data_IF_480310897679
#
_entry.id   IF_480310897679
#
_cell.length_a   1.000
_cell.length_b   1.000
_cell.length_c   1.000
_cell.angle_alpha   90.00
_cell.angle_beta   90.00
_cell.angle_gamma   90.00
#
_symmetry.space_group_name_H-M   'P 1'
#
loop_
_entity.id
_entity.type
_entity.pdbx_description
1 polymer ?
#
# COMPACT_ATOMS: atom_id res chain seq x y z
N UNK A 1 12.29 -13.18 5.54
CA UNK A 1 12.66 -11.91 4.35
C UNK A 1 13.04 -10.63 5.49
N UNK A 2 14.15 -9.67 5.32
CA UNK A 2 14.51 -8.33 6.09
C UNK A 2 13.47 -7.39 5.88
N UNK A 3 12.68 -7.44 4.39
CA UNK A 3 12.23 -6.74 3.73
C UNK A 3 11.41 -6.42 2.69
N UNK A 4 10.63 -5.65 1.66
CA UNK A 4 10.10 -5.77 0.64
C UNK A 4 10.05 -4.37 -0.03
N UNK A 5 9.96 -3.94 -0.99
CA UNK A 5 9.92 -3.02 -1.73
C UNK A 5 8.75 -2.63 -2.97
N UNK A 6 8.00 -1.14 -2.73
CA UNK A 6 7.15 -1.71 -4.08
C UNK A 6 7.70 -0.96 -5.41
N UNK A 7 7.02 -1.43 -6.14
CA UNK A 7 6.81 -0.94 -7.78
C UNK A 7 5.39 -0.72 -8.17
N UNK A 8 5.69 0.70 -8.16
CA UNK A 8 6.64 2.16 -8.32
C UNK A 8 5.42 3.54 -7.63
N UNK A 9 6.44 4.27 -7.59
CA UNK A 9 5.53 4.98 -6.84
C UNK A 9 4.64 5.71 -7.49
N UNK A 10 3.87 6.21 -8.37
CA UNK A 10 3.61 6.80 -9.76
C UNK A 10 2.55 5.58 -10.40
N UNK A 11 2.01 5.85 -10.99
CA UNK A 11 0.88 5.11 -12.18
C UNK A 11 1.29 5.22 -13.20
N UNK A 12 1.65 4.30 -14.38
CA UNK A 12 1.95 4.37 -15.56
C UNK A 12 0.98 4.98 -16.48
N UNK A 13 1.80 5.89 -17.58
CA UNK A 13 0.74 6.68 -18.28
C UNK A 13 -0.61 5.48 -18.92
N UNK A 14 -1.74 6.50 -18.92
CA UNK A 14 -2.80 5.82 -19.61
C UNK A 14 -2.51 5.05 -21.11
N UNK A 15 -1.74 5.92 -21.82
CA UNK A 15 -1.04 5.84 -23.09
C UNK A 15 -0.14 4.48 -23.11
N UNK A 16 0.26 4.45 -21.75
CA UNK A 16 1.37 3.32 -21.80
C UNK A 16 2.33 3.85 -21.86
N UNK A 17 3.90 3.53 -21.21
CA UNK A 17 5.38 4.19 -21.37
C UNK A 17 5.82 3.88 -22.96
N UNK A 18 7.53 3.48 -22.62
CA UNK A 18 7.84 3.41 -24.16
C UNK A 18 7.84 1.92 -24.44
N UNK A 19 7.58 1.30 -23.35
CA UNK A 19 7.43 -0.51 -23.40
C UNK A 19 6.25 -0.85 -23.66
N UNK A 20 4.83 0.26 -23.42
CA UNK A 20 3.94 -0.03 -23.44
C UNK A 20 2.74 -0.60 -22.07
N UNK A 21 3.65 -0.02 -21.34
CA UNK A 21 3.24 -0.94 -19.95
C UNK A 21 2.27 0.50 -19.82
N UNK A 22 1.07 0.09 -19.29
CA UNK A 22 0.19 1.52 -18.78
C UNK A 22 -0.74 0.55 -17.53
N UNK A 23 -0.13 0.59 -16.30
CA UNK A 23 -0.96 -0.08 -15.31
C UNK A 23 -1.46 1.15 -13.92
N UNK A 24 -2.02 0.83 -13.79
CA UNK A 24 -2.36 1.33 -12.23
C UNK A 24 -1.96 0.33 -10.82
N UNK A 25 -0.64 0.85 -10.99
CA UNK A 25 0.49 0.46 -9.55
C UNK A 25 1.11 1.65 -8.77
N UNK A 26 0.29 2.64 -8.52
CA UNK A 26 1.20 3.93 -7.70
C UNK A 26 0.92 3.86 -6.99
N UNK A 27 1.49 4.49 -5.91
CA UNK A 27 1.29 4.86 -4.57
C UNK A 27 0.25 6.33 -5.02
N UNK A 28 0.63 6.80 -5.66
CA UNK A 28 0.34 8.11 -6.00
C UNK A 28 -0.55 8.15 -7.65
N UNK A 29 -1.97 8.68 -8.38
CA UNK A 29 -2.12 8.91 -9.63
C UNK A 29 -1.08 9.77 -10.53
N UNK A 30 -1.36 9.77 -11.82
CA UNK A 30 -0.75 10.84 -12.45
C UNK A 30 -0.82 12.22 -11.80
N UNK A 31 -1.89 12.52 -11.66
CA UNK A 31 -1.81 14.05 -11.38
C UNK A 31 -1.60 14.73 -9.99
N UNK A 32 -0.83 13.59 -9.39
CA UNK A 32 0.05 13.21 -7.77
C UNK A 32 -0.76 13.25 -7.31
N UNK A 33 -2.13 12.87 -7.07
CA UNK A 33 -2.80 12.36 -5.55
C UNK A 33 -3.06 11.23 -5.20
N UNK A 34 -2.30 11.03 -4.13
CA UNK A 34 -2.09 9.68 -3.42
C UNK A 34 -3.31 9.00 -2.90
N UNK A 35 -3.43 7.49 -3.30
CA UNK A 35 -4.53 6.83 -3.28
C UNK A 35 -4.38 6.68 -1.68
N UNK A 36 -5.76 6.91 -0.75
CA UNK A 36 -5.95 7.17 0.30
C UNK A 36 -5.68 5.99 0.92
N UNK A 37 -6.54 4.97 0.59
CA UNK A 37 -6.12 3.48 0.55
C UNK A 37 -5.02 2.69 0.86
N UNK A 38 -3.80 3.39 -0.16
CA UNK A 38 -2.79 2.70 -0.12
C UNK A 38 -1.48 3.11 1.06
N UNK A 39 -2.09 4.38 0.96
CA UNK A 39 -1.10 5.14 1.79
C UNK A 39 -1.94 4.62 3.49
N UNK A 40 -2.99 4.90 3.84
CA UNK A 40 -3.71 3.83 5.01
C UNK A 40 -2.73 2.57 5.39
N UNK A 41 -3.14 1.84 4.63
CA UNK A 41 -2.67 0.15 4.46
C UNK A 41 -0.89 0.24 5.33
N UNK A 42 -0.47 0.92 4.33
CA UNK A 42 1.29 1.01 4.20
C UNK A 42 1.33 1.50 5.96
N UNK A 43 1.25 2.94 6.34
CA UNK A 43 1.10 3.12 7.23
C UNK A 43 0.89 2.03 8.57
N UNK A 44 -0.16 1.77 8.53
CA UNK A 44 -0.56 0.74 9.81
C UNK A 44 0.37 -0.98 9.75
N UNK A 45 0.63 -1.26 8.02
CA UNK A 45 1.70 -2.67 7.98
C UNK A 45 3.22 -1.92 8.73
N UNK A 46 3.45 -0.40 8.19
CA UNK A 46 4.97 -0.10 8.86
C UNK A 46 5.15 0.51 10.16
N UNK A 47 3.46 0.28 10.93
CA UNK A 47 3.67 0.94 12.34
C UNK A 47 3.39 -0.68 13.40
N UNK A 48 3.05 -1.86 12.24
CA UNK A 48 3.15 -3.20 13.33
C UNK A 48 4.10 -3.92 12.84
N UNK A 49 5.16 -3.92 11.82
CA UNK A 49 6.16 -4.85 10.90
C UNK A 49 7.03 -5.30 12.39
N UNK A 50 7.21 -4.73 12.84
CA UNK A 50 8.59 -4.89 14.18
C UNK A 50 8.12 -6.13 14.88
N UNK A 51 6.72 -5.72 15.44
CA UNK A 51 6.10 -6.58 16.58
C UNK A 51 5.59 -7.72 15.60
N UNK A 52 4.94 -7.56 14.48
CA UNK A 52 4.51 -8.78 13.99
C UNK A 52 5.76 -9.66 13.40
N UNK A 53 7.41 -8.87 13.41
CA UNK A 53 8.20 -9.91 12.88
C UNK A 53 8.74 -10.30 13.84
N UNK A 54 8.83 -9.93 15.97
CA UNK A 54 9.26 -10.16 16.63
C UNK A 54 8.21 -11.73 17.14
N UNK A 55 6.99 -11.57 16.69
CA UNK A 55 5.57 -12.45 17.26
C UNK A 55 5.59 -13.46 16.33
N UNK A 56 6.08 -12.83 15.20
CA UNK A 56 5.43 -14.47 14.16
C UNK A 56 4.11 -14.20 13.68
N UNK A 57 3.39 -13.38 14.34
CA UNK A 57 1.41 -12.99 13.81
C UNK A 57 1.68 -11.88 13.76
N UNK A 58 0.97 -11.84 12.90
CA UNK A 58 0.13 -10.54 12.13
C UNK A 58 -1.35 -10.10 13.06
N UNK A 59 -1.66 -9.02 13.88
CA UNK A 59 -2.43 -8.74 14.38
C UNK A 59 -2.85 -6.94 14.48
N UNK A 60 -3.20 -6.88 13.06
CA UNK A 60 -3.51 -5.23 13.05
C UNK A 60 -4.97 -5.99 12.04
N UNK A 61 -6.26 -4.71 12.74
CA UNK A 61 -7.21 -4.60 11.95
C UNK A 61 -8.34 -6.11 13.31
N UNK A 62 -8.32 -5.40 14.43
CA UNK A 62 -9.35 -5.81 15.48
C UNK A 62 -10.44 -4.82 16.21
N UNK A 63 -10.24 -3.63 14.88
CA UNK A 63 -11.28 -2.79 15.00
C UNK A 63 -12.07 -2.13 13.73
N UNK A 64 -12.68 -3.16 13.07
CA UNK A 64 -14.16 -2.82 12.38
C UNK A 64 -15.53 -3.28 12.98
N UNK A 65 -15.45 -3.90 14.18
CA UNK A 65 -16.37 -4.52 14.99
C UNK A 65 -17.14 -4.17 15.51
N UNK A 66 -17.39 -2.32 15.60
CA UNK A 66 -17.89 -1.67 16.90
C UNK A 66 -18.40 -0.22 15.98
N UNK A 67 -18.46 0.11 14.92
CA UNK A 67 -19.40 1.03 14.13
C UNK A 67 -20.45 0.65 13.04
N UNK A 68 -21.42 -0.08 13.47
CA UNK A 68 -22.19 -1.04 12.63
C UNK A 68 -24.00 -0.87 13.21
N UNK A 69 -24.30 -0.20 13.77
CA UNK A 69 -25.84 -0.56 14.17
C UNK A 69 -26.56 0.43 13.40
#
# INVERSE_FOLDING_TARGET
MVGAHWFQLRDQPLTGRSDGEGYQIGFVDIADTPYREMIRTSRDIGEHMYRYRLNGRYAAHMQEKEQGK
#
